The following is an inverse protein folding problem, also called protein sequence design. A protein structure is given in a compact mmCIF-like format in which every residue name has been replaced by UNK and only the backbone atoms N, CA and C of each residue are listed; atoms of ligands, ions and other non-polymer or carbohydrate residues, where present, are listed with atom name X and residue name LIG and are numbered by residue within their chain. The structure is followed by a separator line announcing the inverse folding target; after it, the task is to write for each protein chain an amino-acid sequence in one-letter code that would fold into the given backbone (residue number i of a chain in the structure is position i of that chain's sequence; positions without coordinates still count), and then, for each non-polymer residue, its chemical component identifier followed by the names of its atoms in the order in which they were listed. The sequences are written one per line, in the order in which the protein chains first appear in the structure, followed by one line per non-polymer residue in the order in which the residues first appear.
data_IF_583905742202
#
_entry.id   IF_583905742202
#
_cell.length_a   1.000
_cell.length_b   1.000
_cell.length_c   1.000
_cell.angle_alpha   90.00
_cell.angle_beta   90.00
_cell.angle_gamma   90.00
#
_symmetry.space_group_name_H-M   'P 1'
#
loop_
_entity.id
_entity.type
_entity.pdbx_description
1 polymer ?
#
# COMPACT_ATOMS: atom_id res chain seq x y z
N UNK A 1 -23.56 -11.56 19.20
CA UNK A 1 -22.26 -11.02 18.55
C UNK A 1 -20.79 -11.16 19.24
N UNK A 2 -20.65 -11.86 18.02
CA UNK A 2 -18.79 -12.59 18.27
C UNK A 2 -18.24 -11.56 17.94
N UNK A 3 -17.11 -11.25 18.88
CA UNK A 3 -16.05 -10.23 18.88
C UNK A 3 -14.96 -11.25 18.01
N UNK A 4 -15.13 -10.37 17.01
CA UNK A 4 -13.55 -10.81 16.26
C UNK A 4 -12.21 -10.77 16.52
N UNK A 5 -11.89 -11.53 17.45
CA UNK A 5 -10.45 -11.74 17.74
C UNK A 5 -9.27 -11.23 16.74
N UNK A 6 -8.55 -10.21 17.23
CA UNK A 6 -7.72 -9.66 15.77
C UNK A 6 -5.83 -10.37 16.78
N UNK A 7 -5.36 -10.21 16.08
CA UNK A 7 -3.89 -10.74 16.97
C UNK A 7 -3.03 -9.46 17.01
N UNK A 8 -2.13 -9.41 17.89
CA UNK A 8 -1.00 -8.24 18.16
C UNK A 8 -0.70 -7.09 16.92
N UNK A 9 -1.11 -7.37 15.66
CA UNK A 9 -0.81 -6.64 14.52
C UNK A 9 -2.27 -6.24 13.96
N UNK A 10 -3.27 -6.70 14.87
CA UNK A 10 -4.46 -6.15 14.48
C UNK A 10 -5.60 -7.00 13.02
N UNK A 11 -4.82 -8.27 12.71
CA UNK A 11 -5.21 -9.02 11.95
C UNK A 11 -5.66 -10.00 12.62
N UNK A 12 -6.88 -11.13 11.68
CA UNK A 12 -7.82 -11.77 12.58
C UNK A 12 -6.38 -13.25 13.02
N UNK A 13 -6.64 -13.91 13.76
CA UNK A 13 -5.46 -14.87 14.20
C UNK A 13 -5.44 -15.63 12.65
N UNK A 14 -4.01 -15.65 12.40
CA UNK A 14 -3.63 -16.22 11.06
C UNK A 14 -3.49 -18.13 11.72
N UNK A 15 -3.74 -18.97 11.12
CA UNK A 15 -3.50 -20.54 11.37
C UNK A 15 -1.93 -20.53 11.84
N UNK A 16 -1.44 -21.34 12.59
CA UNK A 16 -0.67 -21.59 13.39
C UNK A 16 0.73 -22.37 12.66
N UNK A 17 0.97 -21.98 11.06
CA UNK A 17 1.60 -23.09 10.14
C UNK A 17 2.76 -22.52 9.13
N UNK A 18 2.59 -21.20 9.58
CA UNK A 18 3.44 -20.51 8.88
C UNK A 18 4.94 -19.73 9.61
N UNK A 19 5.10 -20.00 10.47
CA UNK A 19 6.39 -19.85 11.23
C UNK A 19 8.06 -20.45 10.70
N UNK A 20 7.50 -21.09 9.49
CA UNK A 20 9.07 -21.87 8.99
C UNK A 20 9.49 -21.18 7.91
N UNK A 21 9.21 -19.84 7.44
CA UNK A 21 9.66 -19.13 6.11
C UNK A 21 9.25 -17.76 6.21
N UNK A 22 9.74 -16.61 6.74
CA UNK A 22 10.06 -15.31 7.17
C UNK A 22 11.39 -15.38 6.33
N UNK A 23 11.62 -15.21 5.27
CA UNK A 23 12.07 -14.13 4.18
C UNK A 23 11.43 -12.79 4.67
N UNK A 24 12.34 -11.91 5.23
CA UNK A 24 11.56 -10.48 5.17
C UNK A 24 10.77 -9.90 3.69
N UNK A 25 9.95 -9.14 3.98
CA UNK A 25 9.57 -8.47 2.73
C UNK A 25 10.24 -7.68 2.02
N UNK A 26 10.93 -7.30 2.87
CA UNK A 26 12.42 -6.16 2.57
C UNK A 26 12.82 -6.87 1.54
N UNK A 27 13.44 -8.26 1.74
CA UNK A 27 14.74 -9.16 1.05
C UNK A 27 14.26 -9.85 0.06
N UNK A 28 12.20 -9.89 -0.09
CA UNK A 28 11.91 -10.10 -1.41
C UNK A 28 11.68 -9.07 -2.12
N UNK A 29 11.77 -7.74 -1.77
CA UNK A 29 11.60 -6.87 -2.64
C UNK A 29 12.65 -6.28 -3.07
N UNK A 30 13.98 -6.68 -2.51
CA UNK A 30 15.30 -6.36 -2.88
C UNK A 30 15.67 -7.62 -4.01
N UNK A 31 15.48 -8.79 -3.81
CA UNK A 31 15.32 -9.54 -5.25
C UNK A 31 14.68 -9.29 -5.93
N UNK A 32 13.35 -8.77 -6.12
CA UNK A 32 12.44 -8.64 -7.35
C UNK A 32 13.11 -7.15 -7.90
N UNK A 33 13.52 -6.29 -7.23
CA UNK A 33 14.36 -5.21 -7.62
C UNK A 33 15.56 -5.21 -8.66
N UNK A 34 16.10 -6.34 -8.17
CA UNK A 34 17.38 -6.96 -8.76
C UNK A 34 17.10 -7.37 -9.70
N UNK A 35 16.37 -8.40 -9.86
CA UNK A 35 15.64 -9.01 -11.10
C UNK A 35 15.57 -8.37 -12.37
N UNK A 36 14.64 -7.29 -12.31
CA UNK A 36 13.77 -6.28 -12.81
C UNK A 36 14.84 -5.54 -13.20
N UNK A 37 15.31 -4.98 -14.48
CA UNK A 37 16.19 -4.16 -14.91
C UNK A 37 15.50 -2.56 -14.40
N UNK A 38 16.57 -1.91 -13.88
CA UNK A 38 15.87 -0.58 -13.41
C UNK A 38 15.96 0.34 -14.40
N UNK A 39 14.32 0.67 -15.02
CA UNK A 39 13.92 1.58 -15.70
C UNK A 39 15.06 3.00 -15.13
N UNK A 40 16.10 3.79 -16.09
CA UNK A 40 16.60 5.02 -15.53
C UNK A 40 15.58 5.78 -15.77
N UNK A 41 15.20 6.08 -14.37
CA UNK A 41 14.43 7.49 -14.12
C UNK A 41 15.00 8.89 -14.19
N UNK A 42 15.43 9.08 -14.83
CA UNK A 42 15.94 10.57 -15.36
C UNK A 42 15.14 11.67 -15.39
N UNK A 43 13.98 11.70 -15.04
CA UNK A 43 12.88 12.70 -15.26
C UNK A 43 13.13 13.65 -13.81
N UNK A 44 13.18 15.13 -13.98
CA UNK A 44 13.04 16.12 -13.15
C UNK A 44 11.91 15.89 -12.24
N UNK A 45 12.30 15.79 -10.81
CA UNK A 45 10.63 15.75 -9.86
C UNK A 45 10.14 17.49 -9.71
N UNK A 46 9.07 17.60 -10.37
CA UNK A 46 8.43 18.29 -10.43
C UNK A 46 7.16 18.61 -9.95
N UNK A 47 6.86 19.65 -8.81
CA UNK A 47 5.78 19.91 -7.84
C UNK A 47 4.42 20.43 -8.84
N UNK A 48 3.80 19.61 -8.96
CA UNK A 48 2.47 19.95 -9.67
C UNK A 48 0.82 19.76 -9.36
N UNK A 49 0.03 21.01 -9.29
CA UNK A 49 -1.44 20.48 -8.63
C UNK A 49 -2.45 19.67 -9.28
N UNK A 50 -3.06 18.77 -8.70
CA UNK A 50 -3.39 17.59 -9.12
C UNK A 50 -4.97 17.94 -8.75
N UNK A 51 -5.35 18.75 -7.50
CA UNK A 51 -6.63 18.94 -6.85
C UNK A 51 -6.76 20.28 -6.59
N UNK A 52 -7.66 20.86 -6.14
CA UNK A 52 -7.78 22.29 -5.08
C UNK A 52 -6.80 22.04 -3.90
N UNK A 53 -5.82 22.69 -3.63
CA UNK A 53 -5.27 22.62 -2.62
C UNK A 53 -4.68 21.46 -2.75
N UNK A 54 -4.44 20.39 -3.58
CA UNK A 54 -3.06 19.26 -3.39
C UNK A 54 -2.34 19.10 -4.23
N UNK A 55 -1.06 19.05 -4.25
CA UNK A 55 -0.05 19.23 -5.37
C UNK A 55 0.99 17.57 -5.11
N UNK A 56 1.26 17.76 -6.01
CA UNK A 56 2.05 16.58 -6.23
C UNK A 56 3.63 16.43 -6.32
N UNK A 57 4.42 15.89 -5.56
CA UNK A 57 5.89 15.18 -6.08
C UNK A 57 6.33 14.22 -5.65
N UNK A 58 6.60 13.74 -7.41
CA UNK A 58 7.21 12.53 -7.47
C UNK A 58 8.34 11.93 -7.03
N UNK A 59 8.99 11.38 -6.11
CA UNK A 59 10.29 11.09 -5.77
C UNK A 59 10.96 10.06 -6.27
N UNK A 60 11.83 9.25 -6.32
CA UNK A 60 12.61 8.15 -6.65
C UNK A 60 12.34 7.63 -4.91
N UNK A 61 12.22 6.29 -5.00
CA UNK A 61 11.90 5.24 -3.64
C UNK A 61 12.50 3.94 -3.78
N UNK A 62 12.92 3.42 -3.00
CA UNK A 62 13.07 1.88 -2.99
C UNK A 62 11.85 1.16 -3.21
N UNK A 63 10.92 1.88 -4.17
CA UNK A 63 9.20 1.00 -4.54
C UNK A 63 9.15 -0.34 -5.27
N UNK A 64 8.69 -1.09 -5.76
CA UNK A 64 8.51 -2.37 -6.64
C UNK A 64 8.29 -1.58 -8.14
N UNK A 65 8.78 -2.26 -9.04
CA UNK A 65 8.84 -2.36 -10.24
C UNK A 65 7.27 -2.74 -10.73
N UNK A 66 6.59 -1.81 -11.75
CA UNK A 66 7.00 -1.14 -12.64
C UNK A 66 7.32 0.49 -12.09
N UNK A 67 6.68 0.52 -10.68
CA UNK A 67 6.64 2.04 -10.45
C UNK A 67 8.30 2.13 -10.09
N UNK A 68 8.74 3.69 -10.01
CA UNK A 68 10.36 3.67 -9.52
C UNK A 68 10.40 5.27 -8.54
N UNK A 69 9.02 5.65 -8.37
CA UNK A 69 8.82 6.91 -7.58
C UNK A 69 7.42 5.98 -6.75
N UNK A 70 7.10 7.38 -5.52
CA UNK A 70 6.55 7.23 -4.43
C UNK A 70 6.07 9.17 -4.69
N UNK A 71 4.74 9.20 -4.72
CA UNK A 71 4.21 10.69 -5.03
C UNK A 71 4.00 10.97 -3.17
N UNK A 72 4.59 11.94 -3.32
CA UNK A 72 4.75 12.63 -1.83
C UNK A 72 3.33 13.85 -2.23
N UNK A 73 2.41 13.71 -1.46
CA UNK A 73 1.03 15.11 -1.24
C UNK A 73 1.84 16.18 -0.64
N UNK A 74 1.30 17.52 -1.24
CA UNK A 74 1.01 18.60 -0.40
C UNK A 74 -0.10 19.05 -0.37
N UNK A 75 -0.53 18.97 1.44
CA UNK A 75 -1.81 19.48 1.32
C UNK A 75 -1.82 20.72 1.53
N UNK A 76 -2.36 21.76 1.46
CA UNK A 76 -2.73 22.89 1.85
C UNK A 76 -2.70 24.13 0.94
N UNK A 77 -2.54 25.70 1.30
CA UNK A 77 -2.25 26.56 0.40
C UNK A 77 -1.06 26.31 -0.33
N UNK A 78 -0.66 27.11 -1.67
CA UNK A 78 0.36 27.27 -2.49
C UNK A 78 1.48 27.71 -1.72
N UNK A 79 1.02 29.07 -0.68
CA UNK A 79 2.20 29.46 0.09
C UNK A 79 1.42 29.44 1.14
N UNK A 80 2.69 29.22 2.29
CA UNK A 80 2.12 28.67 3.93
C UNK A 80 2.26 27.20 3.86
N UNK A 81 1.89 26.71 5.73
CA UNK A 81 2.19 25.68 5.66
C UNK A 81 1.34 24.64 5.47
N UNK A 82 2.04 23.32 4.67
CA UNK A 82 1.45 22.32 3.99
C UNK A 82 0.90 21.16 5.00
N UNK A 83 0.35 20.28 5.12
CA UNK A 83 0.86 18.24 5.36
C UNK A 83 1.27 17.79 4.51
N UNK A 84 2.54 17.14 4.65
CA UNK A 84 2.83 16.20 3.86
C UNK A 84 2.25 14.56 3.84
N UNK A 85 1.95 14.32 3.05
CA UNK A 85 1.94 12.84 2.64
C UNK A 85 2.93 11.69 2.44
N UNK A 86 3.13 10.97 3.00
CA UNK A 86 4.22 10.21 2.20
C UNK A 86 5.10 10.63 1.96
N UNK A 87 6.08 11.22 2.48
CA UNK A 87 7.80 11.67 2.06
C UNK A 87 8.80 10.19 2.31
N UNK A 88 8.01 9.36 1.77
CA UNK A 88 8.93 7.87 1.15
C UNK A 88 10.33 7.95 0.95
N UNK A 89 11.13 8.92 0.57
CA UNK A 89 12.33 9.06 -0.41
C UNK A 89 13.24 9.16 1.12
N UNK A 90 14.48 8.01 0.96
CA UNK A 90 15.43 7.95 1.76
C UNK A 90 16.58 8.36 1.03
N UNK A 91 16.43 9.00 0.14
CA UNK A 91 17.90 9.50 -0.60
C UNK A 91 17.82 10.92 -0.59
N UNK A 92 19.47 10.83 -0.18
CA UNK A 92 19.45 12.74 -0.10
C UNK A 92 19.48 13.65 -1.16
N UNK A 93 19.50 13.25 -2.38
CA UNK A 93 19.17 14.01 -3.24
C UNK A 93 18.04 14.18 -3.81
N UNK A 94 16.89 13.30 -3.36
CA UNK A 94 15.54 13.75 -3.26
C UNK A 94 15.00 14.19 -2.12
N UNK A 95 15.43 14.33 -1.31
CA UNK A 95 15.36 15.18 0.26
C UNK A 95 15.78 16.80 -0.26
N UNK A 96 16.43 16.70 -0.87
CA UNK A 96 16.93 17.77 -1.82
C UNK A 96 16.05 18.79 -2.25
N UNK A 97 15.56 17.99 -3.45
CA UNK A 97 14.96 18.11 -4.13
C UNK A 97 13.47 18.50 -3.43
N UNK A 98 12.98 18.09 -2.46
CA UNK A 98 11.62 18.54 -1.52
C UNK A 98 11.89 19.32 -0.50
N UNK A 99 13.01 19.60 -0.02
CA UNK A 99 13.76 20.60 0.53
C UNK A 99 13.68 22.20 0.11
N UNK A 100 14.13 21.73 -0.92
CA UNK A 100 13.76 23.28 -2.43
C UNK A 100 12.20 23.46 -2.12
N UNK A 101 11.08 22.98 -2.17
CA UNK A 101 9.64 22.62 -2.53
C UNK A 101 9.38 23.82 -0.86
N UNK A 102 10.06 23.17 -0.09
CA UNK A 102 9.38 23.09 1.38
C UNK A 102 9.57 24.62 1.77
N UNK A 103 11.06 24.85 1.41
CA UNK A 103 11.55 26.69 1.81
C UNK A 103 10.10 27.46 1.06
N UNK A 104 9.03 27.45 0.49
CA UNK A 104 8.07 28.04 0.04
C UNK A 104 6.95 27.44 0.68
N UNK A 105 6.65 26.37 0.99
CA UNK A 105 5.53 25.70 1.29
C UNK A 105 5.66 24.98 2.91
N UNK A 106 6.19 25.84 3.96
CA UNK A 106 6.90 25.21 5.30
C UNK A 106 5.92 23.69 5.44
N UNK A 107 6.16 22.46 6.22
CA UNK A 107 5.46 21.65 6.40
C UNK A 107 4.92 21.81 8.15
N UNK A 108 3.62 21.32 7.93
CA UNK A 108 3.31 21.75 9.49
C UNK A 108 3.11 20.02 10.29
N UNK A 109 2.47 19.22 9.40
CA UNK A 109 2.92 17.66 9.66
C UNK A 109 3.50 17.09 8.32
N UNK A 110 3.82 15.80 9.03
CA UNK A 110 3.68 14.18 8.05
C UNK A 110 2.70 13.30 8.55
N UNK A 111 2.28 13.06 7.14
CA UNK A 111 0.67 11.97 7.54
C UNK A 111 1.22 10.82 6.94
N UNK A 112 1.24 9.64 7.80
CA UNK A 112 1.25 8.21 6.72
C UNK A 112 0.43 7.62 6.19
N UNK A 113 0.46 7.01 4.79
CA UNK A 113 -0.96 6.54 4.66
C UNK A 113 -0.72 4.90 5.78
N UNK A 114 0.76 4.55 5.69
CA UNK A 114 0.92 3.02 6.23
C UNK A 114 2.75 3.01 6.45
N UNK A 115 2.85 2.13 6.74
CA UNK A 115 4.43 1.57 7.22
C UNK A 115 5.22 0.89 5.91
N UNK A 116 5.60 0.31 4.72
CA UNK A 116 6.20 0.36 4.00
C UNK A 116 7.36 1.31 3.86
N UNK A 117 8.71 1.41 3.43
CA UNK A 117 9.63 2.08 3.70
C UNK A 117 9.96 2.98 2.30
N UNK A 118 9.04 2.66 1.34
CA UNK A 118 9.10 3.69 -0.05
C UNK A 118 8.09 4.58 0.80
N UNK A 119 7.50 4.56 1.78
CA UNK A 119 6.08 5.90 2.03
C UNK A 119 6.65 6.25 3.43
N UNK A 120 7.67 6.16 3.94
CA UNK A 120 8.17 5.87 5.59
C UNK A 120 9.62 6.86 5.61
N UNK A 121 10.42 6.13 4.54
CA UNK A 121 11.92 6.62 4.69
C UNK A 121 12.70 7.61 4.51
N UNK A 122 11.60 8.93 4.40
CA UNK A 122 12.04 10.24 4.53
C UNK A 122 11.91 11.06 5.62
N UNK A 123 10.25 10.15 6.29
CA UNK A 123 9.87 10.43 7.71
C UNK A 123 10.14 11.50 8.36
N UNK A 124 11.21 10.36 9.28
CA UNK A 124 11.73 10.52 10.83
C UNK A 124 13.06 12.06 9.94
N UNK A 125 13.45 12.09 8.94
CA UNK A 125 14.66 12.77 9.10
C UNK A 125 13.81 14.98 8.76
N UNK A 126 13.08 14.47 7.85
CA UNK A 126 11.60 15.51 8.21
C UNK A 126 11.10 15.99 9.15
N UNK A 127 10.57 15.36 9.81
CA UNK A 127 9.81 15.57 10.89
C UNK A 127 11.06 16.16 12.06
N UNK A 128 12.50 15.45 12.41
CA UNK A 128 13.27 15.98 12.88
C UNK A 128 13.77 17.20 12.92
N UNK A 129 13.92 17.40 11.41
CA UNK A 129 14.78 18.97 10.37
C UNK A 129 13.38 20.44 10.64
N UNK A 130 12.75 19.87 10.80
CA UNK A 130 11.56 20.91 10.88
C UNK A 130 10.28 21.11 12.41
N UNK A 131 10.77 19.77 13.03
CA UNK A 131 10.24 20.13 14.41
C UNK A 131 8.93 20.01 14.66
N UNK A 132 8.11 19.02 13.47
CA UNK A 132 7.24 18.67 12.90
C UNK A 132 6.25 17.17 13.46
N UNK A 133 5.32 17.30 13.84
CA UNK A 133 4.42 15.82 14.53
C UNK A 133 4.33 15.04 13.27
N UNK A 134 4.75 13.43 13.36
CA UNK A 134 4.30 12.61 12.27
C UNK A 134 3.11 11.81 12.80
N UNK A 135 1.93 11.59 12.17
CA UNK A 135 1.02 11.14 12.56
C UNK A 135 0.45 10.22 11.64
N UNK A 136 0.03 8.84 12.23
CA UNK A 136 -0.55 7.97 11.47
C UNK A 136 -1.18 7.24 12.16
N UNK A 137 -2.01 6.04 11.53
CA UNK A 137 -2.91 5.00 12.29
C UNK A 137 -2.05 4.34 13.28
N UNK A 138 -2.97 4.02 14.57
CA UNK A 138 -2.30 3.42 15.51
C UNK A 138 -1.99 2.35 15.43
N UNK A 139 -2.55 1.26 14.38
CA UNK A 139 -1.67 0.23 13.94
C UNK A 139 -0.24 0.16 13.23
N UNK A 140 -0.24 1.16 12.59
CA UNK A 140 1.01 1.71 11.88
C UNK A 140 1.83 1.95 12.57
N UNK A 141 1.60 2.84 13.10
CA UNK A 141 2.50 3.70 14.44
C UNK A 141 3.16 2.70 15.12
N UNK A 142 2.69 1.51 16.01
CA UNK A 142 3.63 0.09 16.40
C UNK A 142 4.39 -0.35 15.19
N UNK A 143 3.50 -0.61 14.08
CA UNK A 143 4.51 -1.16 13.04
C UNK A 143 6.13 -0.26 13.03
N UNK A 144 6.20 0.96 13.26
CA UNK A 144 6.97 1.87 13.23
C UNK A 144 7.90 1.99 14.18
N UNK A 145 7.47 1.50 15.48
CA UNK A 145 7.45 2.12 16.45
C UNK A 145 9.51 2.07 16.96
N UNK A 146 10.60 1.06 15.82
CA UNK A 146 11.64 1.12 16.12
C UNK A 146 12.24 1.79 14.77
N UNK A 147 11.46 2.25 14.29
CA UNK A 147 11.95 3.10 12.91
C UNK A 147 11.89 4.65 12.99
N UNK A 148 10.35 4.80 13.14
CA UNK A 148 10.06 6.25 13.06
C UNK A 148 8.98 6.46 14.39
N UNK A 149 9.63 7.51 15.05
CA UNK A 149 8.74 7.92 16.25
C UNK A 149 7.51 8.65 15.46
N UNK A 150 6.25 7.92 15.51
CA UNK A 150 4.64 8.48 15.32
C UNK A 150 4.86 9.43 16.40
N UNK A 151 4.09 10.91 16.60
CA UNK A 151 4.26 11.03 17.20
C UNK A 151 2.38 11.71 17.53
N UNK A 152 1.65 11.29 16.93
CA UNK A 152 0.24 11.35 16.97
C UNK A 152 -0.44 10.46 16.19
N UNK A 153 -1.82 10.27 16.65
CA UNK A 153 -2.64 9.13 15.79
C UNK A 153 -3.57 9.85 14.96
N UNK A 154 -4.44 8.37 13.98
CA UNK A 154 -5.26 9.27 13.41
C UNK A 154 -6.65 8.01 13.20
N UNK A 155 -7.32 8.39 13.78
CA UNK A 155 -8.58 7.17 13.28
C UNK A 155 -9.51 7.25 12.67
N UNK A 156 -10.29 6.79 11.58
CA UNK A 156 -11.39 7.20 10.70
C UNK A 156 -11.76 7.72 10.88
N UNK A 157 -12.33 9.05 10.01
CA UNK A 157 -13.31 9.58 9.77
C UNK A 157 -12.85 10.88 10.70
N UNK A 158 -11.62 10.73 11.42
CA UNK A 158 -10.46 12.53 12.11
C UNK A 158 -10.37 13.16 10.70
N UNK A 159 -10.76 14.22 11.14
CA UNK A 159 -9.72 15.40 10.20
C UNK A 159 -8.52 15.76 10.90
N UNK A 160 -7.58 15.71 10.14
CA UNK A 160 -5.91 16.00 10.79
C UNK A 160 -5.13 16.81 9.50
N UNK A 161 -5.05 18.19 9.45
CA UNK A 161 -4.21 18.96 8.90
C UNK A 161 -5.17 19.24 7.78
N UNK A 162 -7.01 18.97 7.80
CA UNK A 162 -7.39 19.67 6.44
C UNK A 162 -7.62 18.18 5.82
N UNK A 163 -7.50 17.22 6.08
CA UNK A 163 -7.44 16.00 5.63
C UNK A 163 -8.31 15.14 6.12
N UNK A 164 -9.01 14.35 6.16
CA UNK A 164 -9.92 13.77 6.43
C UNK A 164 -9.60 11.81 6.22
N UNK A 165 -9.41 11.18 7.58
CA UNK A 165 -8.53 9.64 7.64
C UNK A 165 -9.73 9.04 7.52
N UNK A 166 -9.54 7.91 6.31
CA UNK A 166 -10.28 7.22 6.24
C UNK A 166 -9.83 5.31 6.45
N UNK A 167 -10.11 4.47 6.98
CA UNK A 167 -9.76 3.26 7.91
C UNK A 167 -9.75 2.71 6.92
N UNK A 168 -8.62 2.09 5.79
CA UNK A 168 -8.49 1.27 4.64
C UNK A 168 -7.82 0.11 4.21
N UNK A 169 -7.61 -1.32 5.94
CA UNK A 169 -6.95 -2.03 5.67
C UNK A 169 -6.90 -3.39 4.90
N UNK A 170 -5.79 -3.73 4.87
CA UNK A 170 -5.77 -5.65 3.73
C UNK A 170 -4.73 -5.27 2.86
N UNK A 171 -3.77 -3.98 2.31
CA UNK A 171 -2.65 -3.95 2.10
C UNK A 171 -1.75 -3.58 2.81
N UNK A 172 -2.03 -3.10 3.99
CA UNK A 172 -1.06 -3.59 5.13
C UNK A 172 -2.38 -3.09 6.14
N UNK A 173 -2.10 -3.53 7.60
CA UNK A 173 -3.12 -3.78 8.53
C UNK A 173 -3.37 -2.37 9.07
N UNK A 174 -3.09 -0.98 9.28
CA UNK A 174 -2.97 0.18 9.35
C UNK A 174 -3.05 1.23 8.45
N UNK A 175 -3.22 0.65 7.12
CA UNK A 175 -3.88 1.84 6.26
C UNK A 175 -4.53 2.70 6.13
N UNK A 176 -4.37 4.14 5.83
CA UNK A 176 -5.13 5.11 6.00
C UNK A 176 -5.12 6.15 4.22
N UNK A 177 -6.23 5.78 3.58
CA UNK A 177 -6.38 6.81 2.91
C UNK A 177 -6.80 8.47 3.60
N UNK A 178 -6.48 9.46 2.41
CA UNK A 178 -7.00 11.07 2.60
C UNK A 178 -7.80 11.50 2.28
N UNK A 179 -9.20 11.89 2.56
CA UNK A 179 -10.15 12.63 1.72
C UNK A 179 -9.78 14.16 1.75
N UNK A 180 -9.44 14.70 1.09
CA UNK A 180 -9.34 16.66 0.80
C UNK A 180 -10.23 16.64 -0.33
N UNK A 181 -11.30 17.42 0.23
CA UNK A 181 -12.45 17.64 -1.12
C UNK A 181 -12.98 16.84 -1.73
N UNK A 182 -13.11 16.93 -3.31
CA UNK A 182 -13.74 15.83 -4.31
C UNK A 182 -12.46 14.95 -4.41
N UNK A 183 -10.92 15.17 -3.76
CA UNK A 183 -10.03 13.92 -4.49
C UNK A 183 -9.76 13.25 -2.80
N UNK A 184 -8.90 12.19 -2.85
CA UNK A 184 -8.63 11.08 -2.15
C UNK A 184 -7.36 10.38 -2.23
N UNK A 185 -6.32 11.16 -1.86
CA UNK A 185 -5.18 10.43 -1.76
C UNK A 185 -5.11 9.16 -0.98
N UNK A 186 -4.39 7.67 -2.35
CA UNK A 186 -5.23 6.72 -2.28
C UNK A 186 -4.11 6.08 -1.48
N UNK A 187 -3.29 6.09 -1.23
CA UNK A 187 -1.50 5.53 -0.69
C UNK A 187 -2.06 4.06 -1.46
N UNK A 188 -1.14 3.22 -1.14
CA UNK A 188 -1.46 1.71 -2.14
C UNK A 188 -2.77 0.99 -1.87
N UNK A 189 -3.90 1.42 -1.90
CA UNK A 189 -5.08 1.05 -2.37
C UNK A 189 -5.59 0.94 -3.33
N UNK A 190 -4.67 1.38 -4.57
CA UNK A 190 -4.40 1.78 -6.33
C UNK A 190 -3.14 2.00 -6.22
N UNK A 191 -2.83 1.50 -7.49
CA UNK A 191 -1.86 2.68 -8.43
C UNK A 191 -2.14 2.94 -9.48
N UNK A 192 -1.48 3.88 -9.99
CA UNK A 192 -1.85 4.27 -11.21
C UNK A 192 -1.09 3.90 -12.24
N UNK A 193 0.26 2.91 -11.98
CA UNK A 193 1.00 1.96 -12.79
C UNK A 193 1.35 0.80 -11.92
N UNK A 194 1.03 0.05 -12.63
CA UNK A 194 1.42 -1.50 -12.15
C UNK A 194 0.04 -1.90 -11.53
N UNK A 195 0.63 -2.57 -10.42
CA UNK A 195 -0.60 -3.26 -9.44
C UNK A 195 -0.24 -3.07 -7.86
N UNK A 196 -0.72 -3.24 -6.61
CA UNK A 196 -0.59 -2.97 -5.51
C UNK A 196 -0.47 -4.91 -4.86
N UNK A 197 0.73 -5.46 -4.07
CA UNK A 197 0.29 -6.36 -4.28
C UNK A 197 -0.33 -6.67 -2.39
N UNK A 198 -0.48 -7.52 -2.29
CA UNK A 198 -1.47 -7.86 -0.85
C UNK A 198 -0.36 -9.05 -0.69
N UNK A 199 0.22 -8.73 0.40
CA UNK A 199 1.26 -9.99 1.31
C UNK A 199 0.62 -10.39 2.17
N UNK A 200 0.14 -11.61 2.57
CA UNK A 200 -0.38 -12.32 3.85
C UNK A 200 0.06 -12.31 4.99
N UNK A 201 1.16 -11.80 5.16
CA UNK A 201 2.22 -11.37 6.58
C UNK A 201 1.75 -10.17 7.03
N UNK A 202 1.72 -9.19 6.03
CA UNK A 202 1.42 -7.85 6.17
C UNK A 202 -0.01 -7.23 5.59
N UNK A 203 -0.65 -7.83 5.21
CA UNK A 203 -1.75 -7.61 5.07
C UNK A 203 -2.90 -8.45 4.68
N UNK A 204 -3.89 -8.67 4.13
CA UNK A 204 -5.30 -9.46 3.85
C UNK A 204 -6.06 -9.16 2.92
N UNK A 205 -6.28 -10.19 1.71
CA UNK A 205 -7.09 -10.12 0.70
C UNK A 205 -8.62 -9.76 0.98
N UNK A 206 -9.38 -10.55 1.74
CA UNK A 206 -10.78 -10.44 2.28
C UNK A 206 -10.82 -8.70 2.61
N UNK A 207 -10.22 -8.18 3.45
CA UNK A 207 -9.96 -6.99 4.37
C UNK A 207 -9.53 -6.13 3.14
N UNK A 208 -8.63 -6.14 2.19
CA UNK A 208 -8.18 -5.17 1.00
C UNK A 208 -9.73 -5.55 -0.06
N UNK A 209 -10.37 -6.08 0.00
CA UNK A 209 -11.86 -6.26 -1.01
C UNK A 209 -12.70 -4.81 -0.13
N UNK A 210 -13.00 -5.42 1.08
CA UNK A 210 -14.20 -4.54 1.91
C UNK A 210 -13.48 -3.00 1.78
N UNK A 211 -12.36 -3.00 2.18
CA UNK A 211 -12.25 -1.59 1.65
C UNK A 211 -12.03 -0.68 0.39
N UNK A 212 -12.13 -1.76 -0.57
CA UNK A 212 -12.21 -1.18 -2.21
C UNK A 212 -13.98 -1.28 -2.17
N UNK A 213 -14.19 -1.64 -1.59
CA UNK A 213 -15.87 -1.31 -1.95
C UNK A 213 -16.13 -0.70 -0.68
N UNK A 214 -15.65 -0.51 -0.08
CA UNK A 214 -15.96 0.82 1.69
C UNK A 214 -15.60 2.06 0.24
N UNK A 215 -14.58 2.43 -0.39
CA UNK A 215 -13.99 3.73 -0.62
C UNK A 215 -15.50 3.80 -1.82
N UNK A 216 -15.48 2.40 -2.97
CA UNK A 216 -16.75 2.90 -4.00
C UNK A 216 -18.12 3.58 -3.26
N UNK A 217 -18.75 3.62 -2.29
CA UNK A 217 -19.94 3.40 -1.84
C UNK A 217 -20.01 4.75 -1.49
N UNK A 218 -18.29 5.69 -1.38
CA UNK A 218 -18.36 7.07 -0.76
C UNK A 218 -18.98 7.80 -2.52
N UNK A 219 -19.09 8.78 -2.39
CA UNK A 219 -18.89 10.23 -3.38
C UNK A 219 -18.21 9.80 -4.88
N UNK A 220 -18.15 10.04 -6.02
CA UNK A 220 -17.57 9.74 -6.75
C UNK A 220 -16.50 10.96 -6.98
N UNK A 221 -14.84 10.10 -6.63
CA UNK A 221 -13.62 11.20 -6.37
C UNK A 221 -12.75 11.27 -7.10
N UNK A 222 -11.60 11.93 -7.34
CA UNK A 222 -10.57 11.61 -7.88
C UNK A 222 -9.32 10.78 -7.08
N UNK A 223 -9.26 9.82 -7.79
CA UNK A 223 -8.09 8.45 -6.62
C UNK A 223 -6.49 9.34 -6.95
N UNK A 224 -5.96 9.83 -5.66
CA UNK A 224 -4.63 10.22 -5.69
C UNK A 224 -3.68 8.91 -5.06
N UNK A 225 -2.63 7.97 -6.24
CA UNK A 225 -2.36 6.46 -5.55
C UNK A 225 -0.99 7.37 -5.45
N UNK A 226 -0.13 6.61 -4.41
CA UNK A 226 1.49 6.90 -4.59
C UNK A 226 2.27 6.23 -5.35
N UNK A 227 1.63 5.21 -6.30
CA UNK A 227 2.58 5.04 -8.05
C UNK A 227 1.59 5.65 -8.73
N UNK A 228 2.56 6.44 -9.60
CA UNK A 228 1.94 6.73 -11.12
C UNK A 228 0.95 8.42 -11.10
N UNK A 229 0.42 8.41 -12.05
CA UNK A 229 -0.22 9.75 -12.14
C UNK A 229 -2.01 9.62 -11.56
N UNK A 230 -2.55 10.68 -11.32
CA UNK A 230 -3.66 10.87 -10.46
C UNK A 230 -5.03 9.81 -11.65
N UNK A 231 -5.83 10.06 -10.83
CA UNK A 231 -6.98 8.96 -11.60
C UNK A 231 -8.23 9.80 -11.55
N UNK A 232 -8.90 10.68 -12.27
CA UNK A 232 -9.82 11.41 -12.09
C UNK A 232 -10.96 10.78 -11.96
N UNK A 233 -11.59 9.77 -12.76
CA UNK A 233 -12.60 8.62 -12.43
C UNK A 233 -12.31 7.49 -11.38
N UNK A 234 -12.29 7.82 -9.95
CA UNK A 234 -11.75 7.07 -9.03
C UNK A 234 -12.41 5.82 -9.04
N UNK A 235 -13.69 5.92 -8.78
CA UNK A 235 -14.87 4.78 -8.69
C UNK A 235 -14.80 3.93 -10.01
N UNK A 236 -14.65 4.16 -11.75
CA UNK A 236 -13.50 3.38 -12.53
C UNK A 236 -12.62 2.37 -11.82
N UNK A 237 -11.95 3.09 -11.55
CA UNK A 237 -10.54 2.24 -11.21
C UNK A 237 -10.62 0.96 -10.11
N UNK A 238 -11.79 1.64 -8.90
CA UNK A 238 -11.98 1.02 -7.65
C UNK A 238 -12.52 -0.21 -8.43
N UNK A 239 -13.44 -0.28 -9.29
CA UNK A 239 -14.14 -1.14 -10.04
C UNK A 239 -13.44 -2.32 -11.28
N UNK A 240 -12.50 -1.95 -11.27
CA UNK A 240 -11.20 -2.27 -12.21
C UNK A 240 -10.36 -2.95 -11.36
N UNK A 241 -10.38 -2.79 -10.22
CA UNK A 241 -9.55 -3.45 -8.95
C UNK A 241 -9.91 -4.54 -8.22
N UNK A 242 -11.35 -4.43 -7.89
CA UNK A 242 -12.36 -5.12 -7.50
C UNK A 242 -12.54 -6.05 -8.71
N UNK A 243 -12.72 -6.08 -9.96
CA UNK A 243 -12.87 -7.28 -10.98
C UNK A 243 -11.94 -7.44 -11.16
N UNK A 244 -10.16 -7.59 -11.04
CA UNK A 244 -8.95 -7.66 -11.48
C UNK A 244 -8.97 -9.04 -10.23
N UNK A 245 -8.91 -8.17 -8.82
CA UNK A 245 -9.23 -9.54 -7.96
C UNK A 245 -9.86 -10.73 -7.70
N UNK A 246 -11.03 -10.63 -8.22
CA UNK A 246 -12.22 -11.72 -8.30
C UNK A 246 -11.79 -12.34 -9.67
N UNK A 247 -11.27 -11.99 -10.86
CA UNK A 247 -10.95 -12.77 -12.09
C UNK A 247 -9.56 -13.65 -11.36
N UNK A 248 -8.75 -12.89 -10.65
CA UNK A 248 -7.41 -13.53 -10.05
C UNK A 248 -8.01 -14.84 -9.17
N UNK A 249 -9.02 -14.75 -8.05
CA UNK A 249 -9.63 -15.63 -7.34
C UNK A 249 -10.35 -16.47 -8.15
N UNK A 250 -11.37 -16.16 -9.01
CA UNK A 250 -11.58 -17.56 -9.82
C UNK A 250 -10.52 -18.72 -10.75
N UNK A 251 -9.46 -17.50 -11.29
CA UNK A 251 -8.25 -18.37 -11.80
C UNK A 251 -7.83 -19.54 -10.69
N UNK A 252 -7.88 -18.89 -9.64
CA UNK A 252 -7.25 -19.85 -8.43
C UNK A 252 -8.31 -21.14 -7.68
N UNK A 253 -9.48 -20.83 -7.74
CA UNK A 253 -10.67 -22.15 -7.38
C UNK A 253 -10.13 -22.53 -8.31
N UNK A 254 -10.22 -22.29 -9.82
CA UNK A 254 -10.21 -23.33 -11.23
C UNK A 254 -8.84 -24.05 -11.30
N UNK A 255 -8.17 -23.76 -10.62
CA UNK A 255 -6.40 -24.59 -10.97
C UNK A 255 -6.67 -25.47 -9.43
N UNK A 256 -7.54 -25.07 -8.66
CA UNK A 256 -7.52 -26.17 -7.42
C UNK A 256 -7.93 -27.68 -8.27
N UNK A 257 -7.52 -28.69 -7.76
CA UNK A 257 -8.47 -30.11 -7.81
C UNK A 257 -8.24 -30.46 -6.53
N UNK A 258 -8.65 -31.95 -6.54
CA UNK A 258 -8.89 -33.04 -5.02
C UNK A 258 -7.27 -32.98 -4.65
N UNK A 259 -6.89 -33.01 -5.65
CA UNK A 259 -5.09 -33.66 -5.20
C UNK A 259 -4.81 -32.70 -4.45
N UNK A 260 -3.77 -32.32 -3.67
CA UNK A 260 -3.01 -31.51 -3.11
C UNK A 260 -2.25 -30.75 -4.39
N UNK A 261 -1.63 -29.56 -4.42
CA UNK A 261 -1.13 -29.00 -5.43
C UNK A 261 0.01 -27.67 -4.84
N UNK A 262 1.33 -27.93 -5.04
CA UNK A 262 2.40 -27.04 -4.32
C UNK A 262 2.34 -25.44 -4.94
N UNK A 263 2.21 -24.25 -4.07
CA UNK A 263 2.41 -23.02 -4.26
C UNK A 263 2.94 -22.74 -5.83
N UNK A 264 4.26 -23.20 -6.15
CA UNK A 264 4.32 -23.03 -7.11
C UNK A 264 3.89 -23.74 -8.64
N UNK A 265 3.63 -24.40 -8.41
CA UNK A 265 2.46 -25.52 -9.55
C UNK A 265 1.50 -24.53 -9.88
N UNK A 266 0.53 -23.68 -8.74
CA UNK A 266 -0.55 -23.42 -8.46
C UNK A 266 -0.22 -21.62 -9.55
N UNK A 267 0.95 -21.38 -9.12
CA UNK A 267 1.82 -19.98 -9.77
C UNK A 267 1.71 -19.97 -11.30
N UNK A 268 2.42 -21.03 -11.74
CA UNK A 268 2.25 -21.56 -13.13
C UNK A 268 1.07 -21.33 -13.77
N UNK A 269 0.04 -22.11 -13.18
CA UNK A 269 -1.36 -21.88 -13.95
C UNK A 269 -2.25 -20.82 -14.11
N UNK A 270 -2.04 -20.08 -12.42
CA UNK A 270 -3.27 -19.09 -12.33
C UNK A 270 -2.38 -17.59 -12.53
N UNK A 271 -0.89 -17.65 -12.75
CA UNK A 271 -0.01 -16.28 -13.42
C UNK A 271 0.34 -16.79 -14.82
N UNK A 272 -0.18 -17.25 -15.57
CA UNK A 272 0.94 -17.86 -16.36
C UNK A 272 0.67 -16.10 -17.57
N UNK A 273 -0.01 -15.67 -17.11
CA UNK A 273 -0.30 -14.48 -17.81
C UNK A 273 0.46 -13.26 -17.38
N UNK A 274 1.46 -13.35 -16.32
CA UNK A 274 2.24 -12.73 -15.94
C UNK A 274 3.79 -12.92 -15.97
N UNK A 275 4.79 -12.23 -16.27
CA UNK A 275 6.00 -12.59 -16.52
C UNK A 275 6.92 -13.27 -15.26
N UNK A 276 7.74 -14.09 -15.91
CA UNK A 276 8.54 -15.12 -15.05
C UNK A 276 9.31 -14.34 -13.80
N UNK A 277 9.57 -13.04 -13.87
CA UNK A 277 10.38 -12.54 -12.93
C UNK A 277 9.80 -11.64 -12.00
N UNK A 278 8.09 -11.69 -12.19
CA UNK A 278 7.17 -11.10 -10.87
C UNK A 278 6.72 -12.07 -10.11
N UNK A 279 7.34 -13.75 -10.81
CA UNK A 279 6.64 -14.52 -10.01
C UNK A 279 7.03 -14.80 -8.24
N UNK A 280 8.22 -14.29 -8.22
CA UNK A 280 7.76 -14.16 -6.56
C UNK A 280 7.17 -13.02 -5.51
N UNK A 281 6.38 -11.98 -6.38
CA UNK A 281 5.05 -11.43 -5.94
C UNK A 281 4.05 -11.90 -5.99
N UNK A 282 3.60 -12.69 -7.71
CA UNK A 282 2.50 -13.67 -7.55
C UNK A 282 2.29 -14.21 -6.79
N UNK A 283 3.17 -15.32 -6.34
CA UNK A 283 3.36 -16.28 -5.31
C UNK A 283 2.37 -15.59 -4.39
N UNK A 284 3.21 -14.48 -3.45
CA UNK A 284 2.65 -13.52 -2.23
C UNK A 284 1.14 -13.13 -2.36
N UNK A 285 0.77 -13.02 -3.36
CA UNK A 285 -0.64 -12.39 -4.34
C UNK A 285 -1.72 -14.01 -4.19
N UNK A 286 -1.23 -14.93 -4.77
CA UNK A 286 -1.80 -16.12 -4.37
C UNK A 286 -2.11 -16.88 -3.25
N UNK A 287 -0.96 -16.67 -2.96
CA UNK A 287 -0.74 -16.95 -0.67
C UNK A 287 -2.13 -16.23 -0.53
N UNK A 288 -2.48 -14.75 -0.64
CA UNK A 288 -3.66 -13.93 -0.09
C UNK A 288 -4.69 -15.07 -0.63
N UNK A 289 -4.60 -15.11 -2.00
CA UNK A 289 -6.36 -15.48 -2.15
C UNK A 289 -5.92 -17.45 -1.60
N UNK A 290 -5.37 -17.85 -1.23
CA UNK A 290 -5.67 -19.03 -0.76
C UNK A 290 -6.06 -19.10 0.46
N UNK A 291 -5.39 -18.26 1.25
CA UNK A 291 -5.40 -17.71 2.73
C UNK A 291 -7.14 -17.61 2.97
N UNK A 292 -7.68 -16.46 2.07
CA UNK A 292 -8.85 -16.15 2.05
C UNK A 292 -10.20 -17.35 1.97
N UNK A 293 -9.26 -17.82 0.66
CA UNK A 293 -10.06 -19.13 0.21
C UNK A 293 -10.54 -20.05 1.06
N UNK A 294 -9.33 -20.33 1.84
CA UNK A 294 -9.30 -21.21 3.12
C UNK A 294 -10.32 -21.09 4.11
N UNK A 295 -10.45 -19.68 4.77
CA UNK A 295 -11.09 -19.32 5.76
C UNK A 295 -13.31 -19.60 5.26
N UNK A 296 -13.06 -19.51 3.78
CA UNK A 296 -14.43 -18.95 3.10
C UNK A 296 -14.36 -20.91 3.04
N UNK A 297 -13.79 -22.10 3.18
CA UNK A 297 -14.24 -23.29 3.29
C UNK A 297 -14.22 -23.43 1.59
N UNK A 298 -13.47 -22.84 1.23
CA UNK A 298 -13.29 -22.81 -0.77
C UNK A 298 -11.91 -23.60 -0.85
N UNK A 299 -11.08 -23.30 -0.50
CA UNK A 299 -9.71 -24.19 -0.32
C UNK A 299 -9.59 -24.64 1.14
N UNK A 300 -8.32 -26.14 1.32
CA UNK A 300 -7.95 -26.93 2.31
C UNK A 300 -6.82 -26.36 2.45
N UNK A 301 -6.24 -25.92 3.39
CA UNK A 301 -4.54 -26.33 3.16
C UNK A 301 -4.17 -27.19 3.79
N UNK A 302 -3.06 -27.94 3.34
CA UNK A 302 -2.91 -29.60 3.52
C UNK A 302 -1.53 -29.39 4.92
N UNK A 303 -1.23 -28.14 5.35
CA UNK A 303 -0.15 -27.42 6.27
C UNK A 303 1.22 -27.89 5.96
N UNK A 304 1.53 -28.40 4.71
CA UNK A 304 2.93 -28.77 3.86
C UNK A 304 3.51 -27.96 3.17
N UNK A 305 2.20 -26.81 2.89
CA UNK A 305 2.31 -25.82 1.68
C UNK A 305 1.80 -26.38 0.14
N UNK A 306 1.29 -27.17 0.42
CA UNK A 306 0.01 -27.64 -0.79
C UNK A 306 -1.15 -27.29 -0.15
N UNK A 307 -2.12 -27.15 -1.79
CA UNK A 307 -3.46 -26.58 -1.35
C UNK A 307 -4.27 -28.00 -2.78
N UNK A 308 -5.68 -27.84 -1.94
CA UNK A 308 -6.62 -28.68 -2.89
C UNK A 308 -8.04 -27.66 -2.50
N UNK A 309 -9.15 -28.19 -3.51
CA UNK A 309 -9.84 -27.66 -3.14
C UNK A 309 -10.70 -28.69 -1.72
#
# INVERSE_FOLDING_TARGET
MSESTVDDRGLPPGGSGAEGRRGSIDALYEQVRAAVPATRDVAPAILTPVAPGIRVLALRTPTLPPATRTNVYLVGPDAGPVAMIDPGSPYPEQQAVLDGVLATSPPAAVLLTHHHGDHVGGAAALAARWSIPIVAHPITARLLADRVNVTQTADDGEVIYGATAIFTPGHAAGHLCFAVGDATIAGDMVAGVGTILIDPNEGDMAVYLASLERLLARPQMTLLPAHGPALPDGHAKLREYLAHRLLREAKVVAALGDEPRSLRALVADVYSDTPRAAWPLAERSLLAHLVKLTREQRARDAGDGTWSR
#
